data_IF_106073037498
#
_entry.id   IF_106073037498
#
_cell.length_a   1.000
_cell.length_b   1.000
_cell.length_c   1.000
_cell.angle_alpha   90.00
_cell.angle_beta   90.00
_cell.angle_gamma   90.00
#
_symmetry.space_group_name_H-M   'P 1'
#
loop_
_entity.id
_entity.type
_entity.pdbx_description
1 polymer ?
#
# COMPACT_ATOMS: atom_id res chain seq x y z
N UNK A 1 -25.65 -51.62 16.98
CA UNK A 1 -25.70 -50.50 15.66
C UNK A 1 -25.19 -49.30 16.34
N UNK A 2 -23.97 -48.64 15.94
CA UNK A 2 -23.47 -47.57 16.27
C UNK A 2 -23.33 -46.45 15.66
N UNK A 3 -23.90 -44.80 15.82
CA UNK A 3 -24.59 -44.33 14.68
C UNK A 3 -23.19 -43.55 14.90
N UNK A 4 -22.50 -43.65 14.46
CA UNK A 4 -21.08 -42.56 14.15
C UNK A 4 -22.03 -41.38 13.25
N UNK A 5 -22.36 -40.16 14.16
CA UNK A 5 -23.02 -38.83 13.50
C UNK A 5 -21.36 -38.52 12.41
N UNK A 6 -21.87 -37.89 11.61
CA UNK A 6 -20.93 -36.96 10.43
C UNK A 6 -21.05 -35.71 11.22
N UNK A 7 -20.05 -35.58 11.93
CA UNK A 7 -19.65 -33.91 11.76
C UNK A 7 -18.91 -33.56 10.85
N UNK A 8 -19.63 -32.17 10.24
CA UNK A 8 -18.88 -31.48 8.96
C UNK A 8 -17.82 -30.70 9.88
N UNK A 9 -16.63 -30.98 9.47
CA UNK A 9 -15.60 -30.10 9.75
C UNK A 9 -15.13 -29.10 9.10
N UNK A 10 -15.93 -28.22 9.42
CA UNK A 10 -15.94 -26.53 8.48
C UNK A 10 -13.78 -26.40 9.19
N UNK A 11 -13.59 -26.46 7.68
CA UNK A 11 -11.87 -26.43 7.96
C UNK A 11 -12.01 -24.58 7.90
N UNK A 12 -11.52 -23.99 8.63
CA UNK A 12 -11.02 -22.53 8.25
C UNK A 12 -10.10 -22.26 7.50
N UNK A 13 -9.85 -21.75 6.69
CA UNK A 13 -8.63 -21.57 5.36
C UNK A 13 -7.74 -21.02 6.42
N UNK A 14 -6.71 -21.15 6.96
CA UNK A 14 -5.62 -20.88 7.68
C UNK A 14 -4.78 -20.55 6.14
N UNK A 15 -4.76 -21.45 5.24
CA UNK A 15 -3.94 -21.29 4.34
C UNK A 15 -3.62 -19.49 3.68
N UNK A 16 -4.90 -18.35 3.74
CA UNK A 16 -4.78 -16.95 3.17
C UNK A 16 -3.94 -16.19 3.63
N UNK A 17 -3.58 -16.83 5.19
CA UNK A 17 -3.00 -15.24 5.57
C UNK A 17 -2.01 -14.70 5.04
N UNK A 18 -1.42 -15.84 4.32
CA UNK A 18 -0.13 -14.65 3.79
C UNK A 18 -0.60 -13.47 2.87
N UNK A 19 -1.60 -14.20 1.75
CA UNK A 19 -2.16 -13.26 0.71
C UNK A 19 -2.77 -12.01 1.19
N UNK A 20 -3.29 -12.33 2.30
CA UNK A 20 -4.37 -11.28 3.22
C UNK A 20 -3.66 -10.23 3.67
N UNK A 21 -2.12 -10.40 3.93
CA UNK A 21 -1.19 -9.25 4.71
C UNK A 21 -0.69 -8.80 3.69
N UNK A 22 -0.28 -9.16 2.33
CA UNK A 22 0.02 -8.94 1.17
C UNK A 22 -0.97 -7.83 0.54
N UNK A 23 -2.19 -8.10 0.54
CA UNK A 23 -3.46 -7.50 0.16
C UNK A 23 -3.28 -5.99 1.20
N UNK A 24 -3.29 -6.18 2.24
CA UNK A 24 -3.40 -5.51 3.58
C UNK A 24 -2.27 -4.10 3.12
N UNK A 25 -1.30 -4.94 3.11
CA UNK A 25 0.03 -3.92 3.04
C UNK A 25 -0.36 -2.82 1.53
N UNK A 26 -0.34 -3.32 0.27
CA UNK A 26 -0.71 -2.87 -0.74
C UNK A 26 -1.82 -1.63 -0.76
N UNK A 27 -2.99 -1.98 -0.05
CA UNK A 27 -4.23 -1.66 0.26
C UNK A 27 -3.33 -0.10 1.30
N UNK A 28 -2.88 -0.38 2.26
CA UNK A 28 -2.16 0.85 3.21
C UNK A 28 -1.24 1.87 2.43
N UNK A 29 -0.34 0.90 1.80
CA UNK A 29 0.53 1.91 0.80
C UNK A 29 0.30 2.39 -0.12
N UNK A 30 -0.78 2.04 -0.73
CA UNK A 30 -1.96 2.93 -1.75
C UNK A 30 -2.46 3.90 -0.72
N UNK A 31 -3.00 3.94 0.03
CA UNK A 31 -3.68 5.20 0.64
C UNK A 31 -2.61 6.18 1.27
N UNK A 32 -1.83 5.63 1.71
CA UNK A 32 -0.14 6.89 1.93
C UNK A 32 -0.36 7.34 1.04
N UNK A 33 -0.11 6.80 -0.15
CA UNK A 33 0.53 7.47 -1.56
C UNK A 33 -0.66 9.13 -1.40
N UNK A 34 -1.84 8.37 -1.54
CA UNK A 34 -3.06 9.49 -1.75
C UNK A 34 -3.24 10.68 -0.84
N UNK A 35 -2.82 9.73 0.85
CA UNK A 35 -3.17 10.99 1.97
C UNK A 35 -1.61 12.24 1.48
N UNK A 36 -0.66 11.48 1.30
CA UNK A 36 0.64 12.09 1.03
C UNK A 36 0.63 13.06 0.30
N UNK A 37 -0.14 12.75 -1.49
CA UNK A 37 -0.38 13.47 -2.35
C UNK A 37 -1.31 14.75 -2.13
N UNK A 38 -2.43 14.47 -1.43
CA UNK A 38 -3.71 15.16 -1.30
C UNK A 38 -2.47 16.38 0.10
N UNK A 39 -2.08 16.15 1.06
CA UNK A 39 -1.61 16.48 2.04
C UNK A 39 -0.90 18.11 1.78
N UNK A 40 -0.10 17.30 0.59
CA UNK A 40 0.77 18.26 0.06
C UNK A 40 0.95 18.95 -1.53
N UNK A 41 -0.65 18.46 -1.74
CA UNK A 41 -1.05 19.00 -3.09
C UNK A 41 -0.50 20.45 -3.44
N UNK A 42 -1.04 21.68 -2.49
CA UNK A 42 -0.90 23.17 -2.41
C UNK A 42 0.88 23.40 -1.62
N UNK A 43 1.79 22.73 -1.20
CA UNK A 43 3.30 22.83 -0.62
C UNK A 43 3.63 23.44 -1.28
N UNK A 44 4.35 24.91 -0.92
CA UNK A 44 5.25 26.04 -1.41
C UNK A 44 6.64 25.22 -1.14
N UNK A 45 6.93 24.34 0.21
CA UNK A 45 8.08 23.99 -0.11
C UNK A 45 8.33 22.87 -0.83
N UNK A 46 7.18 21.66 -1.26
CA UNK A 46 7.44 20.75 -2.04
C UNK A 46 7.23 21.05 -3.66
N UNK A 47 6.89 22.24 -3.97
CA UNK A 47 6.94 22.89 -5.45
C UNK A 47 8.23 23.77 -5.62
N UNK A 48 8.57 24.01 -4.58
CA UNK A 48 10.05 24.78 -4.70
C UNK A 48 11.27 23.79 -4.84
N UNK A 49 11.03 22.56 -3.85
CA UNK A 49 11.82 21.64 -4.27
C UNK A 49 12.34 20.67 -5.26
N UNK A 50 11.13 20.83 -6.03
CA UNK A 50 11.00 19.72 -7.30
C UNK A 50 10.88 20.93 -8.22
N UNK A 51 11.05 22.12 -8.21
CA UNK A 51 12.29 23.43 -9.25
C UNK A 51 13.37 23.26 -8.75
N UNK A 52 13.92 23.46 -7.62
CA UNK A 52 14.55 22.80 -7.09
C UNK A 52 15.66 21.90 -7.80
N UNK A 53 14.70 20.85 -7.96
CA UNK A 53 15.80 19.49 -8.54
C UNK A 53 15.62 19.63 -9.84
N UNK A 54 15.30 20.45 -10.95
CA UNK A 54 15.19 20.47 -12.07
C UNK A 54 16.74 21.41 -11.98
N UNK A 55 17.09 22.41 -11.30
CA UNK A 55 18.32 23.18 -11.03
C UNK A 55 19.15 22.57 -10.66
N UNK A 56 18.99 21.01 -9.92
CA UNK A 56 20.33 20.34 -9.39
C UNK A 56 20.61 19.07 -9.70
N UNK A 57 19.43 18.35 -10.88
CA UNK A 57 19.75 17.28 -11.86
C UNK A 57 20.37 17.51 -13.17
N UNK A 58 21.11 19.34 -13.11
CA UNK A 58 21.56 19.46 -14.17
C UNK A 58 21.22 19.10 -15.78
N UNK A 59 20.45 19.72 -16.77
CA UNK A 59 20.78 20.24 -18.22
C UNK A 59 21.87 21.27 -17.68
N UNK A 60 23.32 21.17 -17.70
CA UNK A 60 24.05 22.29 -17.71
C UNK A 60 23.66 23.19 -18.85
N UNK A 61 23.23 24.74 -18.23
CA UNK A 61 23.46 25.71 -19.26
C UNK A 61 24.67 26.21 -19.60
N UNK A 62 25.41 25.51 -20.67
CA UNK A 62 26.84 25.25 -21.42
C UNK A 62 27.62 24.83 -20.60
#
# INVERSE_FOLDING_TARGET
MNPQTLQPSIALPVAASRGVIRQLASAALLGMVVLYGVAFAESPLAHNAAHDVRHATGRPCH
#
